data_IF_275415238145
#
_entry.id   IF_275415238145
#
_cell.length_a   1.000
_cell.length_b   1.000
_cell.length_c   1.000
_cell.angle_alpha   90.00
_cell.angle_beta   90.00
_cell.angle_gamma   90.00
#
_symmetry.space_group_name_H-M   'P 1'
#
loop_
_entity.id
_entity.type
_entity.pdbx_description
1 polymer ?
#
# COMPACT_ATOMS: atom_id res chain seq x y z
N UNK A 1 8.41 -14.08 -17.87
CA UNK A 1 7.23 -13.06 -18.41
C UNK A 1 6.98 -13.32 -19.76
N UNK A 2 7.87 -13.09 -20.59
CA UNK A 2 7.48 -13.87 -22.04
C UNK A 2 6.72 -14.95 -22.56
N UNK A 3 7.43 -16.01 -21.28
CA UNK A 3 6.24 -17.40 -21.86
C UNK A 3 5.29 -16.86 -21.16
N UNK A 4 4.81 -16.92 -20.13
CA UNK A 4 3.58 -16.28 -19.58
C UNK A 4 2.50 -15.86 -20.74
N UNK A 5 3.12 -14.65 -20.90
CA UNK A 5 2.29 -13.90 -22.36
C UNK A 5 1.87 -14.54 -23.15
N UNK A 6 3.04 -15.49 -24.08
CA UNK A 6 2.91 -16.42 -24.81
C UNK A 6 2.11 -17.51 -25.06
N UNK A 7 1.81 -18.12 -23.79
CA UNK A 7 0.87 -18.99 -23.23
C UNK A 7 -1.01 -18.84 -22.94
N UNK A 8 -0.90 -17.12 -22.47
CA UNK A 8 -1.96 -16.70 -22.32
C UNK A 8 -2.86 -16.07 -23.52
N UNK A 9 -1.93 -15.90 -24.60
CA UNK A 9 -2.33 -14.96 -26.04
C UNK A 9 -2.72 -17.04 -26.58
N UNK A 10 -2.21 -17.68 -26.60
CA UNK A 10 -2.27 -18.47 -27.56
C UNK A 10 -3.84 -19.23 -26.55
N UNK A 11 -4.36 -19.52 -25.14
CA UNK A 11 -4.99 -20.04 -24.72
C UNK A 11 -6.38 -19.21 -25.13
N UNK A 12 -6.06 -17.59 -25.08
CA UNK A 12 -7.01 -16.98 -25.70
C UNK A 12 -7.71 -17.27 -27.21
N UNK A 13 -6.25 -17.35 -27.79
CA UNK A 13 -5.97 -17.56 -29.09
C UNK A 13 -7.47 -18.68 -29.64
N UNK A 14 -7.27 -19.77 -28.92
CA UNK A 14 -7.94 -21.10 -29.01
C UNK A 14 -9.71 -21.26 -28.30
N UNK A 15 -9.57 -20.39 -27.44
CA UNK A 15 -10.72 -20.05 -25.93
C UNK A 15 -12.09 -19.62 -26.46
N UNK A 16 -11.21 -18.32 -27.12
CA UNK A 16 -12.25 -16.98 -27.59
C UNK A 16 -12.55 -17.49 -29.26
N UNK A 17 -13.72 -17.37 -29.53
CA UNK A 17 -14.16 -17.28 -31.25
C UNK A 17 -14.13 -16.14 -31.87
N UNK A 18 -13.93 -14.54 -30.78
CA UNK A 18 -13.94 -14.14 -31.39
C UNK A 18 -12.32 -13.58 -32.05
N UNK A 19 -12.08 -13.09 -33.69
CA UNK A 19 -11.30 -13.03 -34.80
C UNK A 19 -11.30 -11.11 -35.13
N UNK A 20 -9.87 -11.00 -34.82
CA UNK A 20 -9.69 -9.74 -35.24
C UNK A 20 -10.03 -9.22 -37.22
N UNK A 21 -10.90 -8.09 -37.02
CA UNK A 21 -11.45 -8.10 -38.54
C UNK A 21 -9.97 -6.95 -38.73
N UNK A 22 -10.15 -7.41 -39.98
CA UNK A 22 -8.90 -6.11 -40.82
C UNK A 22 -9.89 -4.76 -41.12
N UNK A 23 -10.49 -4.10 -39.72
CA UNK A 23 -10.73 -3.04 -40.18
C UNK A 23 -10.02 -1.64 -39.00
N UNK A 24 -10.06 -0.66 -40.21
CA UNK A 24 -9.28 0.62 -39.45
C UNK A 24 -9.81 1.80 -39.94
N UNK A 25 -10.44 2.11 -38.32
CA UNK A 25 -11.18 3.10 -38.72
C UNK A 25 -10.07 4.32 -37.40
N UNK A 26 -9.82 5.66 -38.51
CA UNK A 26 -9.07 6.67 -37.63
C UNK A 26 -10.11 7.30 -36.90
N UNK A 27 -10.92 7.54 -37.09
CA UNK A 27 -12.10 8.13 -35.97
C UNK A 27 -12.44 7.52 -34.60
N UNK A 28 -12.10 6.55 -34.59
CA UNK A 28 -12.31 5.15 -33.73
C UNK A 28 -11.32 5.60 -32.46
N UNK A 29 -9.82 5.20 -33.77
CA UNK A 29 -8.53 5.31 -33.04
C UNK A 29 -8.08 6.62 -32.20
N UNK A 30 -9.03 7.51 -33.18
CA UNK A 30 -8.20 9.09 -32.16
C UNK A 30 -8.95 9.23 -31.10
N UNK A 31 -10.25 8.93 -30.70
CA UNK A 31 -10.94 8.39 -29.33
C UNK A 31 -10.24 7.91 -28.66
N UNK A 32 -9.86 6.53 -29.19
CA UNK A 32 -9.31 5.61 -28.07
C UNK A 32 -7.51 6.23 -27.67
N UNK A 33 -6.68 6.96 -28.56
CA UNK A 33 -5.92 7.67 -28.42
C UNK A 33 -6.09 9.01 -27.14
N UNK A 34 -7.00 9.91 -27.71
CA UNK A 34 -7.67 10.86 -26.50
C UNK A 34 -7.94 10.40 -25.53
N UNK A 35 -8.32 9.21 -24.90
CA UNK A 35 -8.92 8.44 -23.41
C UNK A 35 -7.25 7.82 -23.27
N UNK A 36 -6.57 7.07 -24.07
CA UNK A 36 -5.54 6.14 -23.83
C UNK A 36 -4.29 7.19 -23.03
N UNK A 37 -4.40 8.41 -24.06
CA UNK A 37 -2.93 9.40 -23.09
C UNK A 37 -3.51 10.08 -22.31
N UNK A 38 -4.73 10.70 -21.69
CA UNK A 38 -5.06 11.20 -20.24
C UNK A 38 -4.67 9.71 -19.28
N UNK A 39 -4.93 8.46 -19.83
CA UNK A 39 -4.60 7.26 -18.72
C UNK A 39 -3.08 6.99 -18.78
N UNK A 40 -2.68 7.44 -19.31
CA UNK A 40 -1.16 7.23 -19.60
C UNK A 40 -0.31 7.92 -18.93
N UNK A 41 -0.69 9.01 -18.71
CA UNK A 41 -0.36 10.81 -18.57
C UNK A 41 -0.55 10.89 -16.54
N UNK A 42 -1.36 9.74 -15.97
CA UNK A 42 -2.24 9.71 -14.51
C UNK A 42 -1.38 8.38 -14.21
N UNK A 43 -1.01 7.64 -14.98
CA UNK A 43 -0.38 6.44 -14.47
C UNK A 43 1.18 6.57 -14.63
N UNK A 44 1.76 7.34 -15.53
CA UNK A 44 2.75 8.10 -15.66
C UNK A 44 3.17 8.99 -14.25
N UNK A 45 2.13 9.63 -14.05
CA UNK A 45 2.64 10.53 -12.79
C UNK A 45 2.10 9.87 -11.16
N UNK A 46 1.98 9.01 -11.60
CA UNK A 46 1.51 7.91 -9.95
C UNK A 46 2.60 7.43 -9.98
N UNK A 47 3.29 6.59 -11.23
CA UNK A 47 4.50 5.89 -11.32
C UNK A 47 5.54 6.78 -10.85
N UNK A 48 5.56 8.06 -11.15
CA UNK A 48 6.86 9.12 -10.71
C UNK A 48 6.79 9.36 -9.34
N UNK A 49 5.64 9.80 -8.93
CA UNK A 49 5.32 10.18 -7.30
C UNK A 49 5.51 8.95 -6.34
N UNK A 50 5.05 7.62 -6.78
CA UNK A 50 5.75 6.29 -6.22
C UNK A 50 6.75 5.84 -5.92
N UNK A 51 8.01 6.17 -7.44
CA UNK A 51 8.75 6.11 -7.45
C UNK A 51 10.38 7.31 -7.14
N UNK A 52 9.44 8.24 -6.33
CA UNK A 52 10.52 9.63 -6.57
C UNK A 52 11.59 9.56 -5.08
N UNK A 53 10.96 8.99 -4.66
CA UNK A 53 11.63 8.80 -3.41
C UNK A 53 13.38 8.08 -3.52
N UNK A 54 12.86 6.82 -4.25
CA UNK A 54 13.83 6.20 -4.84
C UNK A 54 15.02 6.67 -6.14
N UNK A 55 14.28 7.82 -6.58
CA UNK A 55 15.19 8.45 -7.82
C UNK A 55 15.91 9.26 -6.99
N UNK A 56 15.09 9.92 -6.09
CA UNK A 56 16.00 10.70 -5.20
C UNK A 56 17.11 10.42 -4.45
N UNK A 57 17.41 9.27 -3.91
CA UNK A 57 18.22 8.63 -3.19
C UNK A 57 19.20 7.94 -4.43
N UNK A 58 18.78 7.37 -5.16
CA UNK A 58 19.92 6.93 -6.37
C UNK A 58 20.97 8.01 -6.85
N UNK A 59 19.80 9.40 -6.32
CA UNK A 59 20.56 10.59 -7.44
C UNK A 59 21.19 11.45 -6.15
N UNK A 60 21.09 11.63 -4.71
CA UNK A 60 21.56 12.24 -3.78
C UNK A 60 22.47 11.37 -2.76
N UNK A 61 22.79 9.88 -2.97
CA UNK A 61 23.40 9.19 -2.45
C UNK A 61 24.00 8.18 -2.97
N UNK A 62 24.35 7.19 -2.54
CA UNK A 62 25.17 5.53 -3.12
C UNK A 62 24.05 4.67 -3.88
N UNK A 63 24.48 4.05 -4.97
CA UNK A 63 23.72 2.70 -5.56
C UNK A 63 23.42 2.22 -4.57
N UNK A 64 24.07 1.78 -3.27
CA UNK A 64 24.47 0.84 -2.34
C UNK A 64 23.60 1.65 -1.37
N UNK A 65 22.86 2.76 -1.38
CA UNK A 65 22.10 3.04 -0.23
C UNK A 65 20.75 2.59 -0.79
N UNK A 66 20.65 3.35 -2.03
CA UNK A 66 19.36 2.76 -2.96
C UNK A 66 18.90 0.94 -2.66
N UNK A 67 20.08 0.29 -3.33
CA UNK A 67 19.78 -0.87 -2.99
C UNK A 67 19.67 -1.54 -1.40
N UNK A 68 19.76 -1.07 -0.38
CA UNK A 68 19.48 -1.40 0.54
C UNK A 68 18.30 -0.92 1.40
N UNK A 69 17.71 0.56 0.64
CA UNK A 69 16.34 0.92 1.01
C UNK A 69 15.82 0.26 0.34
N UNK A 70 15.37 -0.17 -0.80
CA UNK A 70 14.51 -1.14 -1.93
C UNK A 70 14.50 -2.19 -1.10
N UNK A 71 15.88 -2.87 -1.08
CA UNK A 71 15.84 -4.24 -0.64
C UNK A 71 14.77 -4.13 1.11
N UNK A 72 15.02 -3.38 2.01
CA UNK A 72 14.32 -3.36 3.35
C UNK A 72 13.19 -3.45 2.81
N UNK A 73 12.18 -2.51 1.76
CA UNK A 73 11.06 -2.31 1.54
C UNK A 73 10.70 -3.75 0.90
N UNK A 74 11.06 -4.40 0.20
CA UNK A 74 10.64 -5.44 -0.54
C UNK A 74 9.80 -6.48 0.22
N UNK A 75 10.23 -7.45 1.41
CA UNK A 75 9.67 -8.08 2.17
C UNK A 75 8.42 -7.67 2.50
N UNK A 76 8.53 -6.56 3.44
CA UNK A 76 6.96 -6.16 4.04
C UNK A 76 5.69 -6.13 2.76
N UNK A 77 6.26 -5.25 1.47
CA UNK A 77 6.04 -5.01 0.49
C UNK A 77 4.97 -6.07 0.04
N UNK A 78 5.48 -7.36 0.34
CA UNK A 78 5.19 -8.50 -0.66
C UNK A 78 3.65 -8.92 0.25
N UNK A 79 3.95 -9.11 1.51
CA UNK A 79 2.76 -9.61 2.46
C UNK A 79 1.38 -8.14 2.91
N UNK A 80 2.08 -6.95 2.17
CA UNK A 80 0.73 -5.83 2.51
C UNK A 80 0.38 -5.93 1.24
N UNK A 81 0.86 -6.31 -0.27
CA UNK A 81 0.01 -6.37 -1.06
C UNK A 81 -0.82 -6.77 -1.79
N UNK A 82 -0.39 -8.36 -1.08
CA UNK A 82 -1.48 -9.77 -1.00
C UNK A 82 -2.80 -9.37 -0.26
N UNK A 83 -2.08 -9.26 0.81
CA UNK A 83 -3.52 -8.97 2.31
C UNK A 83 -4.22 -7.85 1.77
N UNK A 84 -3.74 -6.40 1.40
CA UNK A 84 -4.61 -6.05 0.80
C UNK A 84 -5.26 -5.76 -0.40
N UNK A 85 -5.16 -6.36 -1.45
CA UNK A 85 -5.85 -6.77 -3.19
C UNK A 85 -6.40 -7.87 -2.29
N UNK A 86 -6.28 -9.06 -1.43
CA UNK A 86 -7.27 -9.84 -1.05
C UNK A 86 -8.27 -9.02 -0.29
N UNK A 87 -8.24 -8.36 0.68
CA UNK A 87 -9.25 -7.19 1.09
C UNK A 87 -10.17 -6.36 0.68
N UNK A 88 -9.40 -5.65 -0.79
CA UNK A 88 -10.05 -5.03 -1.39
C UNK A 88 -10.83 -5.82 -2.39
N UNK A 89 -10.60 -6.98 -2.77
CA UNK A 89 -11.22 -7.52 -3.40
C UNK A 89 -13.09 -8.29 -3.10
N UNK A 90 -12.85 -8.46 -2.00
CA UNK A 90 -14.32 -8.98 -1.29
C UNK A 90 -14.35 -7.21 -0.60
N UNK A 91 -14.12 -6.42 -0.14
CA UNK A 91 -14.63 -5.40 0.99
C UNK A 91 -15.49 -4.69 -0.05
N UNK A 92 -14.69 -3.89 -0.94
CA UNK A 92 -15.22 -2.78 -1.52
C UNK A 92 -16.95 -3.41 -2.37
N UNK A 93 -17.46 -4.46 -3.15
CA UNK A 93 -18.23 -5.22 -3.67
C UNK A 93 -19.64 -5.28 -2.48
N UNK A 94 -18.67 -5.71 -1.27
CA UNK A 94 -20.15 -6.02 -0.20
C UNK A 94 -20.29 -4.61 0.57
N UNK A 95 -19.10 -3.38 0.49
CA UNK A 95 -19.57 -2.17 1.09
C UNK A 95 -20.77 -1.19 0.16
N UNK A 96 -20.24 -1.82 -1.12
CA UNK A 96 -21.08 -1.20 -2.09
C UNK A 96 -22.86 -1.35 -2.29
N UNK A 97 -22.97 -3.01 -1.84
CA UNK A 97 -24.11 -3.07 -1.69
C UNK A 97 -24.93 -2.91 -0.65
N UNK A 98 -24.26 -2.46 0.79
CA UNK A 98 -24.71 -1.93 1.61
C UNK A 98 -24.51 -0.49 1.54
N UNK A 99 -24.57 0.55 1.09
CA UNK A 99 -23.81 1.71 0.67
C UNK A 99 -24.99 2.70 1.04
N UNK A 100 -26.42 2.12 1.49
CA UNK A 100 -27.23 3.26 2.10
C UNK A 100 -27.60 2.85 3.24
N UNK A 101 -26.82 1.71 4.19
CA UNK A 101 -26.66 1.94 5.32
C UNK A 101 -25.66 1.98 5.70
N UNK A 102 -25.24 3.13 6.59
CA UNK A 102 -23.70 4.00 6.85
C UNK A 102 -23.77 2.99 8.17
N UNK A 103 -24.72 2.34 9.45
CA UNK A 103 -24.52 1.22 10.24
C UNK A 103 -23.60 0.22 10.02
N UNK A 104 -23.99 -0.29 8.48
CA UNK A 104 -23.87 -1.48 8.31
C UNK A 104 -22.22 -1.69 7.58
N UNK A 105 -22.09 -0.67 7.09
CA UNK A 105 -21.20 -0.24 6.13
C UNK A 105 -19.55 0.13 7.65
N UNK A 106 -20.27 1.22 8.44
CA UNK A 106 -19.32 1.09 9.63
C UNK A 106 -19.00 -0.16 10.27
N UNK A 107 -19.81 -1.19 10.55
CA UNK A 107 -19.56 -2.73 11.00
C UNK A 107 -18.70 -3.08 10.21
N UNK A 108 -18.67 -3.20 9.02
CA UNK A 108 -18.34 -4.07 8.03
C UNK A 108 -16.79 -3.26 7.91
N UNK A 109 -16.43 -2.12 8.32
CA UNK A 109 -15.28 -1.41 7.95
C UNK A 109 -14.22 -1.17 9.23
N UNK A 110 -15.22 -1.53 10.47
CA UNK A 110 -14.33 -1.64 11.62
C UNK A 110 -13.92 -3.50 11.45
N UNK A 111 -14.58 -4.34 11.00
CA UNK A 111 -14.50 -5.63 11.00
C UNK A 111 -13.17 -5.66 10.45
N UNK A 112 -13.37 -5.06 9.20
CA UNK A 112 -11.95 -5.29 8.49
C UNK A 112 -10.50 -4.91 8.91
N UNK A 113 -10.51 -3.60 9.32
CA UNK A 113 -9.67 -3.50 10.07
C UNK A 113 -9.09 -3.78 11.25
N UNK A 114 -10.25 -4.29 12.13
CA UNK A 114 -9.45 -5.76 13.04
C UNK A 114 -9.19 -6.74 12.89
N UNK A 115 -9.90 -7.48 11.37
CA UNK A 115 -9.55 -9.02 11.18
C UNK A 115 -8.08 -8.93 10.59
N UNK A 116 -7.89 -7.73 9.69
CA UNK A 116 -6.65 -7.59 8.95
C UNK A 116 -5.67 -7.11 9.76
N UNK A 117 -5.83 -6.40 10.47
CA UNK A 117 -4.66 -6.09 11.54
C UNK A 117 -4.10 -7.15 12.15
N UNK A 118 -5.39 -7.61 12.94
CA UNK A 118 -4.80 -9.27 13.62
C UNK A 118 -3.83 -10.12 13.10
N UNK A 119 -4.17 -10.06 11.47
CA UNK A 119 -3.31 -10.84 10.68
C UNK A 119 -1.74 -10.21 10.45
N UNK A 120 -2.30 -8.73 9.80
CA UNK A 120 -1.00 -8.16 9.63
C UNK A 120 -0.19 -8.27 10.79
N UNK A 121 -0.41 -7.55 12.07
CA UNK A 121 0.38 -7.34 13.10
C UNK A 121 1.45 -8.16 13.58
N UNK A 122 0.69 -9.34 13.92
CA UNK A 122 2.23 -10.63 13.98
C UNK A 122 2.67 -11.07 12.69
N UNK A 123 2.55 -10.66 11.33
CA UNK A 123 3.27 -10.91 10.19
C UNK A 123 4.16 -9.47 10.32
N UNK A 124 3.96 -8.66 10.51
CA UNK A 124 5.06 -8.02 10.20
C UNK A 124 5.78 -7.31 11.65
N UNK A 125 5.47 -7.83 12.71
CA UNK A 125 6.17 -7.34 14.30
C UNK A 125 7.27 -9.53 13.84
N UNK A 126 6.86 -10.27 13.71
CA UNK A 126 7.84 -11.50 13.57
C UNK A 126 8.89 -11.12 12.47
N UNK A 127 8.41 -10.49 11.34
CA UNK A 127 9.22 -10.22 10.04
C UNK A 127 10.43 -9.02 10.76
N UNK A 128 9.77 -8.01 11.54
CA UNK A 128 10.73 -6.88 12.21
C UNK A 128 11.53 -7.47 12.98
N UNK A 129 11.44 -8.32 13.89
CA UNK A 129 11.77 -8.84 14.97
C UNK A 129 13.10 -9.71 14.71
N UNK A 130 12.60 -10.88 13.56
CA UNK A 130 13.41 -11.76 13.02
C UNK A 130 14.47 -11.30 11.37
N UNK A 131 14.26 -10.09 11.38
CA UNK A 131 14.84 -9.43 10.41
C UNK A 131 16.02 -9.62 10.13
N UNK A 132 16.89 -9.88 11.05
CA UNK A 132 18.65 -9.91 10.88
C UNK A 132 18.72 -11.53 10.47
N UNK A 133 18.48 -12.97 11.43
CA UNK A 133 18.79 -13.76 10.80
C UNK A 133 17.90 -14.40 9.23
N UNK A 134 16.52 -13.52 9.13
CA UNK A 134 16.10 -13.45 7.92
C UNK A 134 17.23 -12.95 6.66
N UNK A 135 16.84 -12.14 6.63
CA UNK A 135 18.46 -11.51 5.65
C UNK A 135 19.70 -12.57 5.39
N UNK A 136 20.32 -12.71 6.74
CA UNK A 136 21.18 -13.46 6.72
C UNK A 136 21.45 -14.73 5.85
N UNK A 137 19.89 -15.45 6.06
CA UNK A 137 19.45 -16.83 5.61
C UNK A 137 19.18 -17.14 3.91
N UNK A 138 18.35 -15.73 3.93
CA UNK A 138 17.89 -15.34 2.15
C UNK A 138 18.49 -14.53 1.53
N UNK A 139 19.36 -13.43 1.85
CA UNK A 139 20.13 -12.59 1.40
C UNK A 139 21.95 -12.84 1.51
N UNK A 140 22.15 -12.93 2.50
CA UNK A 140 23.55 -13.17 2.45
C UNK A 140 24.01 -12.15 4.12
N UNK A 141 25.51 -11.68 4.30
CA UNK A 141 25.71 -11.03 5.31
C UNK A 141 25.71 -9.24 4.80
N UNK A 142 26.37 -9.72 3.25
CA UNK A 142 26.23 -8.19 2.30
C UNK A 142 24.86 -7.53 2.61
N UNK A 143 23.79 -8.08 2.71
CA UNK A 143 22.42 -7.33 3.06
C UNK A 143 21.99 -6.86 4.24
N UNK A 144 22.68 -7.49 5.51
CA UNK A 144 23.02 -6.59 6.59
C UNK A 144 22.21 -5.13 6.80
N UNK A 145 22.93 -4.26 6.15
CA UNK A 145 22.90 -2.72 6.64
C UNK A 145 21.24 -2.50 5.93
N UNK A 146 20.33 -3.46 4.88
CA UNK A 146 19.00 -3.28 4.81
C UNK A 146 18.22 -3.56 5.91
N UNK A 147 18.50 -3.96 7.02
CA UNK A 147 17.62 -4.72 8.38
C UNK A 147 16.84 -3.61 8.67
N UNK A 148 17.55 -2.31 9.39
CA UNK A 148 17.17 -0.90 9.72
C UNK A 148 16.04 -0.45 8.66
N UNK A 149 16.03 -0.39 7.95
CA UNK A 149 14.98 0.02 6.73
C UNK A 149 13.94 -0.72 6.94
N UNK A 150 14.42 -2.60 6.73
CA UNK A 150 13.01 -3.27 6.76
C UNK A 150 11.79 -3.41 8.30
N UNK A 151 12.76 -3.03 9.36
CA UNK A 151 12.51 -2.79 10.79
C UNK A 151 11.76 -1.53 10.27
N UNK A 152 11.83 -0.22 9.97
CA UNK A 152 11.02 0.57 9.57
C UNK A 152 9.59 0.76 8.73
N UNK A 153 9.87 -0.09 7.60
CA UNK A 153 8.63 -0.97 6.75
C UNK A 153 7.84 -1.46 7.39
N UNK A 154 8.72 -2.51 8.28
CA UNK A 154 7.31 -3.30 8.75
C UNK A 154 6.33 -2.49 9.74
N UNK A 155 7.08 -1.76 10.38
CA UNK A 155 6.02 -0.82 11.17
C UNK A 155 5.00 0.10 10.57
N UNK A 156 5.65 0.73 9.34
CA UNK A 156 5.20 1.69 8.47
C UNK A 156 3.91 0.83 7.81
N UNK A 157 4.11 -0.98 7.44
CA UNK A 157 3.59 -1.22 6.71
C UNK A 157 2.28 -2.11 7.69
N UNK A 158 2.31 -2.25 8.94
CA UNK A 158 1.45 -2.80 10.07
C UNK A 158 0.14 -1.97 9.87
N UNK A 159 0.20 -0.65 9.48
CA UNK A 159 -0.72 0.27 9.81
C UNK A 159 -2.21 0.18 8.16
N UNK A 160 -1.46 -0.59 7.22
CA UNK A 160 -2.11 -0.06 6.09
C UNK A 160 -3.40 -0.68 5.31
N UNK A 161 -3.75 -1.98 6.60
CA UNK A 161 -5.30 -2.24 6.55
C UNK A 161 -6.33 -1.10 7.08
N UNK A 162 -5.70 -0.38 7.59
CA UNK A 162 -6.50 0.90 7.93
C UNK A 162 -6.75 1.71 7.06
N UNK A 163 -5.75 2.59 6.50
CA UNK A 163 -5.91 2.72 4.76
C UNK A 163 -7.06 2.16 3.67
N UNK A 164 -7.09 0.68 3.56
CA UNK A 164 -7.23 0.25 2.69
C UNK A 164 -9.20 0.47 3.33
N UNK A 165 -9.63 0.24 4.43
CA UNK A 165 -10.51 -0.30 4.80
C UNK A 165 -11.41 1.19 4.60
N UNK A 166 -10.86 2.52 5.15
CA UNK A 166 -11.19 3.49 5.12
C UNK A 166 -11.86 3.68 3.99
N UNK A 167 -10.87 4.04 3.05
CA UNK A 167 -10.54 4.24 1.66
C UNK A 167 -11.74 3.83 0.63
N UNK A 168 -11.72 2.17 1.33
CA UNK A 168 -13.17 1.16 0.78
C UNK A 168 -14.30 2.04 1.53
N UNK A 169 -14.34 2.43 2.36
CA UNK A 169 -15.85 2.68 2.96
C UNK A 169 -16.12 3.93 2.06
N UNK A 170 -15.21 5.09 1.78
CA UNK A 170 -15.35 6.35 1.25
C UNK A 170 -15.87 5.67 -0.40
N UNK A 171 -15.00 5.03 -0.98
CA UNK A 171 -15.46 4.53 -1.99
C UNK A 171 -16.88 4.30 -2.40
N UNK A 172 -17.48 2.97 -1.52
CA UNK A 172 -18.31 2.13 -1.46
C UNK A 172 -19.81 3.29 -1.31
N UNK A 173 -19.85 4.04 -0.32
CA UNK A 173 -20.67 5.13 -0.45
C UNK A 173 -20.69 6.42 -1.60
N UNK A 174 -20.28 5.94 -2.53
CA UNK A 174 -20.12 7.20 -3.85
C UNK A 174 -19.59 8.36 -3.63
N UNK A 175 -18.53 8.66 -2.99
CA UNK A 175 -17.74 10.14 -2.20
C UNK A 175 -16.51 9.67 -3.31
N UNK A 176 -15.94 9.46 -4.22
CA UNK A 176 -15.47 9.83 -5.34
C UNK A 176 -14.90 11.52 -5.36
N UNK A 177 -15.54 12.34 -4.85
CA UNK A 177 -14.83 13.50 -4.99
C UNK A 177 -13.88 13.32 -3.36
N UNK A 178 -13.96 13.30 -2.63
CA UNK A 178 -13.39 13.09 -0.92
C UNK A 178 -12.44 11.94 -1.25
N UNK A 179 -12.35 11.03 -2.27
CA UNK A 179 -11.33 10.22 -2.38
C UNK A 179 -10.16 10.71 -3.17
N UNK A 180 -10.61 11.64 -4.05
CA UNK A 180 -9.56 12.08 -4.69
C UNK A 180 -8.72 13.43 -4.21
N UNK A 181 -9.74 14.41 -2.93
CA UNK A 181 -9.37 15.18 -2.41
C UNK A 181 -8.32 14.69 -1.34
N UNK A 182 -8.86 13.68 -0.72
CA UNK A 182 -7.86 12.78 0.57
C UNK A 182 -6.61 12.27 -0.40
N UNK A 183 -6.43 11.83 -1.31
CA UNK A 183 -5.18 11.37 -2.41
C UNK A 183 -4.55 12.50 -2.69
N UNK A 184 -4.98 13.51 -2.76
CA UNK A 184 -4.29 14.94 -3.32
C UNK A 184 -3.56 15.37 -1.60
N UNK A 185 -4.09 15.68 -0.63
CA UNK A 185 -3.69 15.64 0.62
C UNK A 185 -2.39 14.80 0.99
N UNK A 186 -2.58 13.84 0.61
CA UNK A 186 -1.75 12.44 1.20
C UNK A 186 -0.44 12.95 0.15
N UNK A 187 -0.77 13.02 -0.88
CA UNK A 187 0.39 13.38 -1.73
C UNK A 187 1.16 14.57 -1.79
N UNK A 188 0.72 15.70 -1.24
CA UNK A 188 1.08 17.06 -0.78
C UNK A 188 2.52 16.56 -0.04
N UNK A 189 1.43 16.38 1.12
CA UNK A 189 2.09 16.00 2.97
C UNK A 189 3.49 15.23 2.90
N UNK A 190 3.10 13.65 1.89
CA UNK A 190 4.56 13.16 1.36
C UNK A 190 5.56 13.57 0.94
N UNK A 191 4.81 14.87 -0.22
CA UNK A 191 5.90 15.42 -1.42
C UNK A 191 7.05 16.16 -0.23
N UNK A 192 6.42 17.36 0.87
CA UNK A 192 6.77 17.72 1.57
C UNK A 192 7.61 17.44 2.77
N UNK A 193 7.41 16.12 3.11
CA UNK A 193 8.03 14.95 3.98
C UNK A 193 9.61 15.00 3.37
N UNK A 194 9.22 14.38 2.34
CA UNK A 194 10.38 13.78 1.38
C UNK A 194 11.38 15.15 1.02
N UNK A 195 11.10 16.24 1.08
CA UNK A 195 11.57 17.73 0.31
C UNK A 195 12.46 18.23 1.60
N UNK A 196 11.41 17.97 2.88
CA UNK A 196 12.48 18.40 4.46
C UNK A 196 13.16 17.10 4.63
N UNK A 197 13.67 16.25 4.36
CA UNK A 197 13.84 14.77 4.59
C UNK A 197 15.43 14.61 3.98
N UNK A 198 15.33 14.99 2.16
CA UNK A 198 16.30 14.07 1.48
C UNK A 198 17.40 14.85 1.59
N UNK A 199 17.70 16.04 2.65
CA UNK A 199 19.18 16.27 3.29
C UNK A 199 19.67 15.67 4.54
N UNK A 200 18.95 15.16 4.94
CA UNK A 200 19.63 14.61 6.26
C UNK A 200 19.59 12.76 6.18
N UNK A 201 19.43 12.84 4.87
CA UNK A 201 20.23 10.86 4.86
C UNK A 201 18.79 9.92 4.55
N UNK A 202 19.28 8.88 3.86
CA UNK A 202 18.24 7.98 3.56
C UNK A 202 17.38 7.29 4.50
N UNK A 203 17.83 7.16 5.48
CA UNK A 203 17.27 6.83 6.91
C UNK A 203 15.96 7.82 7.20
N UNK A 204 16.69 9.04 7.77
CA UNK A 204 15.75 10.09 8.17
C UNK A 204 14.39 10.31 6.54
N UNK A 205 14.47 9.38 5.26
CA UNK A 205 13.50 9.65 4.58
C UNK A 205 13.03 8.12 4.75
N UNK A 206 13.72 7.37 5.00
CA UNK A 206 13.09 5.92 5.63
C UNK A 206 11.51 6.53 6.73
N UNK A 207 12.31 6.86 8.13
CA UNK A 207 11.41 7.85 8.82
C UNK A 207 10.34 9.06 8.80
N UNK A 208 10.81 9.73 7.31
CA UNK A 208 9.55 10.36 7.34
C UNK A 208 8.73 9.80 6.51
N UNK A 209 8.66 8.25 6.09
CA UNK A 209 7.35 7.50 4.94
C UNK A 209 6.65 7.35 6.20
N UNK A 210 7.24 6.71 7.52
CA UNK A 210 6.77 6.04 8.83
C UNK A 210 5.81 7.28 9.37
N UNK A 211 6.68 8.45 9.30
CA UNK A 211 5.54 9.88 9.31
C UNK A 211 3.97 10.04 8.70
N UNK A 212 4.81 10.39 7.12
CA UNK A 212 3.72 10.05 6.55
C UNK A 212 2.53 9.29 6.27
N UNK A 213 3.03 7.73 6.68
CA UNK A 213 2.11 7.05 6.59
C UNK A 213 0.70 7.21 7.98
N UNK A 214 1.19 7.94 9.54
CA UNK A 214 0.70 8.37 10.35
C UNK A 214 -0.44 9.44 9.93
N UNK A 215 0.39 10.46 9.54
CA UNK A 215 -0.64 11.18 9.07
C UNK A 215 -1.62 11.16 8.01
N UNK A 216 -1.16 10.08 6.84
CA UNK A 216 -2.01 9.45 5.95
C UNK A 216 -3.25 8.60 6.29
N UNK A 217 -3.16 7.97 7.49
CA UNK A 217 -4.06 7.40 8.41
C UNK A 217 -5.22 8.74 8.98
N UNK A 218 -4.75 9.34 9.53
CA UNK A 218 -5.60 10.24 9.94
C UNK A 218 -6.03 11.07 9.22
N UNK A 219 -5.71 11.83 8.34
CA UNK A 219 -6.57 12.24 6.89
C UNK A 219 -7.63 11.21 6.17
N UNK A 220 -7.44 10.21 6.09
CA UNK A 220 -8.24 8.83 5.24
C UNK A 220 -9.21 8.63 6.23
N UNK A 221 -9.35 8.46 7.77
CA UNK A 221 -10.18 8.68 9.20
C UNK A 221 -10.97 9.54 9.07
N UNK A 222 -10.61 10.99 8.60
CA UNK A 222 -11.58 11.95 8.73
C UNK A 222 -12.97 12.41 8.44
N UNK A 223 -12.72 12.02 7.35
CA UNK A 223 -14.19 12.00 6.68
C UNK A 223 -15.29 10.19 7.06
N UNK A 224 -14.90 9.13 7.72
CA UNK A 224 -15.39 8.59 8.28
C UNK A 224 -16.05 8.69 10.15
N UNK A 225 -15.25 9.79 10.23
CA UNK A 225 -16.36 10.38 11.42
C UNK A 225 -17.48 11.16 11.12
N UNK A 226 -17.66 11.74 9.89
CA UNK A 226 -18.64 12.15 9.52
C UNK A 226 -19.69 11.18 8.62
N UNK A 227 -19.25 10.32 7.88
CA UNK A 227 -20.04 9.65 7.72
C UNK A 227 -20.58 8.14 7.98
N UNK A 228 -19.72 7.77 8.81
CA UNK A 228 -20.00 6.46 9.57
C UNK A 228 -19.89 6.68 10.88
N UNK A 229 -20.34 8.30 11.32
CA UNK A 229 -19.83 8.24 12.97
C UNK A 229 -18.99 6.95 13.57
N UNK A 230 -17.57 6.92 12.18
CA UNK A 230 -16.05 6.07 13.22
C UNK A 230 -15.07 7.05 13.66
N UNK A 231 -14.95 6.97 14.29
CA UNK A 231 -13.08 8.40 14.96
C UNK A 231 -12.19 7.66 14.50
N UNK A 232 -11.16 8.36 14.83
CA UNK A 232 -9.80 7.34 14.24
C UNK A 232 -9.47 7.20 15.66
N UNK A 233 -9.71 7.74 16.58
CA UNK A 233 -9.72 6.89 18.19
C UNK A 233 -9.97 5.58 18.38
N UNK A 234 -11.29 5.74 17.87
CA UNK A 234 -12.43 4.38 17.97
C UNK A 234 -11.54 3.55 17.30
N UNK A 235 -11.13 3.11 15.88
CA UNK A 235 -10.24 3.04 14.95
C UNK A 235 -8.43 2.22 15.40
N UNK A 236 -8.25 3.52 16.50
CA UNK A 236 -7.16 3.22 16.85
C UNK A 236 -7.54 2.07 18.21
N UNK A 237 -8.09 2.40 19.13
CA UNK A 237 -8.35 1.31 20.20
C UNK A 237 -9.06 0.19 19.41
N UNK A 238 -9.55 -0.23 18.51
CA UNK A 238 -9.87 -1.58 17.75
C UNK A 238 -8.83 -2.02 17.34
N UNK A 239 -7.86 -1.09 17.10
CA UNK A 239 -6.06 -2.24 16.71
C UNK A 239 -5.60 -2.70 17.74
N UNK A 240 -5.29 -1.79 18.77
CA UNK A 240 -4.09 -1.54 19.63
C UNK A 240 -4.13 -2.57 20.50
N UNK A 241 -5.51 -3.69 20.79
CA UNK A 241 -4.66 -4.82 20.96
C UNK A 241 -4.13 -5.86 19.97
N UNK A 242 -4.28 -5.87 19.38
CA UNK A 242 -3.67 -6.76 18.02
C UNK A 242 -2.25 -6.21 18.23
N UNK A 243 -2.00 -5.23 17.93
CA UNK A 243 -0.48 -4.45 18.00
C UNK A 243 -0.05 -4.97 19.54
N UNK A 244 -0.09 -4.80 20.55
CA UNK A 244 0.40 -4.99 21.41
C UNK A 244 0.61 -6.41 21.85
N UNK A 245 -0.59 -7.44 21.28
CA UNK A 245 0.25 -8.60 21.69
C UNK A 245 0.76 -9.08 20.30
N UNK A 246 0.80 -8.62 19.16
CA UNK A 246 1.82 -8.62 18.06
C UNK A 246 3.21 -8.41 18.87
N UNK A 247 3.38 -7.10 19.71
CA UNK A 247 4.55 -6.34 19.62
C UNK A 247 5.21 -7.56 21.05
N UNK A 248 4.10 -8.05 21.75
CA UNK A 248 4.28 -8.70 23.08
C UNK A 248 5.02 -10.41 22.48
N UNK A 249 4.86 -10.76 21.31
CA UNK A 249 5.06 -11.82 20.55
C UNK A 249 6.15 -11.63 20.33
N UNK A 250 6.52 -10.48 19.53
CA UNK A 250 7.82 -10.16 19.09
C UNK A 250 9.21 -10.15 20.27
N UNK A 251 9.05 -9.65 21.18
CA UNK A 251 9.53 -9.57 22.37
C UNK A 251 9.83 -10.98 22.98
N UNK A 252 8.94 -11.49 22.88
CA UNK A 252 9.50 -12.78 23.60
C UNK A 252 9.91 -13.56 22.33
N UNK A 253 10.21 -13.23 20.73
CA UNK A 253 10.89 -14.20 20.37
C UNK A 253 12.64 -13.50 20.18
N UNK A 254 12.54 -12.41 20.67
CA UNK A 254 14.07 -11.72 20.75
C UNK A 254 14.59 -12.01 22.21
N UNK A 255 13.76 -12.53 23.05
CA UNK A 255 14.38 -13.13 24.32
C UNK A 255 15.05 -14.20 24.21
N UNK A 256 14.42 -15.21 23.30
CA UNK A 256 14.39 -16.81 22.65
C UNK A 256 15.77 -16.93 22.33
N UNK A 257 16.29 -15.98 20.85
CA UNK A 257 16.82 -15.65 20.45
C UNK A 257 18.71 -15.23 20.79
#
# INVERSE_FOLDING_TARGET
QLSNTTIDTLILWLTVKWRPKKMFSWERLRGLFSFGWKMLASSLLDTVYNNIRSLIIGKMYSSSDLAYFDQGKKFPNVIVTNINTSIDSVLLPTMASAQDDARRVKSMTRRAIKTSTYIMAPLMMGLAFCAEPIVQLVLTDKWLPCVPFLRIFCITYMFYPIHTANLNAIKAMGRSDLFLKLEIAKKIVGMVLLLSTMWFGVMAMAYSLLISSVLSQIINSWPNRKLLNYDYLEQLKDVLPSIALAAFMGFCVNMVG
#
